data_IF_203333648277
#
_entry.id   IF_203333648277
#
_cell.length_a   1.000
_cell.length_b   1.000
_cell.length_c   1.000
_cell.angle_alpha   90.00
_cell.angle_beta   90.00
_cell.angle_gamma   90.00
#
_symmetry.space_group_name_H-M   'P 1'
#
loop_
_entity.id
_entity.type
_entity.pdbx_description
1 polymer ?
#
# COMPACT_ATOMS: atom_id res chain seq x y z
N UNK A 1 -2.35 -11.48 11.43
CA UNK A 1 -2.09 -10.56 10.76
C UNK A 1 -2.61 -9.53 11.40
N UNK A 2 -1.97 -8.28 11.13
CA UNK A 2 -2.49 -7.03 12.37
C UNK A 2 -3.71 -6.47 11.05
N UNK A 3 -3.98 -6.34 9.65
CA UNK A 3 -4.79 -6.26 8.64
C UNK A 3 -5.94 -7.27 8.82
N UNK A 4 -5.94 -8.18 9.53
CA UNK A 4 -7.10 -9.13 9.75
C UNK A 4 -8.08 -8.91 11.17
N UNK A 5 -7.45 -7.81 11.63
CA UNK A 5 -8.19 -7.43 12.81
C UNK A 5 -9.70 -6.60 12.59
N UNK A 6 -10.61 -6.41 13.47
CA UNK A 6 -11.68 -5.76 13.03
C UNK A 6 -11.91 -4.70 12.51
N UNK A 7 -10.88 -3.96 13.10
CA UNK A 7 -10.55 -1.96 13.50
C UNK A 7 -9.84 -2.05 11.83
N UNK A 8 -8.68 -2.63 11.36
CA UNK A 8 -8.19 -2.76 10.63
C UNK A 8 -8.75 -2.28 9.15
N UNK A 9 -9.92 -3.93 9.42
CA UNK A 9 -10.65 -4.24 8.24
C UNK A 9 -11.60 -3.48 7.98
N UNK A 10 -12.13 -2.67 8.71
CA UNK A 10 -13.19 -1.34 8.96
C UNK A 10 -12.63 -0.17 8.46
N UNK A 11 -10.73 0.19 8.19
CA UNK A 11 -11.14 1.59 7.74
C UNK A 11 -10.76 0.24 6.21
N UNK A 12 -9.98 -0.44 5.85
CA UNK A 12 -9.74 -1.06 4.64
C UNK A 12 -11.19 -0.88 4.04
N UNK A 13 -12.32 -1.26 3.83
CA UNK A 13 -13.19 -1.40 3.73
C UNK A 13 -14.15 -0.36 3.40
N UNK A 14 -13.50 0.63 4.51
CA UNK A 14 -13.92 2.38 4.37
C UNK A 14 -13.10 2.98 3.22
N UNK A 15 -12.09 2.47 2.52
CA UNK A 15 -11.17 3.05 1.45
C UNK A 15 -12.00 3.37 0.42
N UNK A 16 -12.63 4.66 -0.25
CA UNK A 16 -13.05 4.76 -1.35
C UNK A 16 -11.97 4.53 -2.65
N UNK A 17 -11.78 3.41 -3.17
CA UNK A 17 -10.63 3.23 -4.03
C UNK A 17 -10.51 4.17 -4.83
N UNK A 18 -11.14 5.10 -5.83
CA UNK A 18 -11.17 6.13 -6.69
C UNK A 18 -10.39 7.36 -5.53
N UNK A 19 -10.52 7.37 -4.24
CA UNK A 19 -9.28 8.26 -3.52
C UNK A 19 -7.41 7.52 -3.72
N UNK A 20 -7.72 6.49 -3.74
CA UNK A 20 -6.14 6.04 -3.88
C UNK A 20 -5.42 6.32 -4.74
N UNK A 21 -4.24 6.45 -4.73
CA UNK A 21 -2.87 7.00 -6.29
C UNK A 21 -2.00 5.55 -6.23
N UNK A 22 -1.82 5.62 -7.21
CA UNK A 22 -0.35 4.69 -7.62
C UNK A 22 0.68 5.79 -7.78
N UNK A 23 1.56 5.27 -6.52
CA UNK A 23 2.16 6.23 -6.87
C UNK A 23 4.12 5.67 -6.98
N UNK A 24 4.84 6.26 -7.60
CA UNK A 24 6.32 5.05 -7.92
C UNK A 24 6.96 5.52 -6.86
N UNK A 25 7.71 4.32 -6.28
CA UNK A 25 9.01 4.59 -5.43
C UNK A 25 9.56 4.39 -5.77
N UNK A 26 11.32 4.30 -5.63
CA UNK A 26 12.51 4.81 -5.79
C UNK A 26 13.03 4.43 -4.72
N UNK A 27 13.55 3.19 -4.39
CA UNK A 27 14.60 2.91 -3.39
C UNK A 27 15.97 3.11 -3.35
N UNK A 28 16.91 3.44 -2.26
CA UNK A 28 18.37 3.57 -2.33
C UNK A 28 18.92 2.63 -3.38
N UNK A 29 18.55 1.36 -3.51
CA UNK A 29 19.04 0.40 -3.84
C UNK A 29 17.98 -0.56 -4.53
N UNK A 30 18.33 -1.20 -5.76
CA UNK A 30 17.13 -1.75 -6.88
C UNK A 30 16.04 -0.65 -7.51
N UNK A 31 15.39 -1.68 -8.03
CA UNK A 31 14.69 -1.05 -9.57
C UNK A 31 13.67 0.07 -8.59
N UNK A 32 13.18 0.95 -9.13
CA UNK A 32 11.84 1.50 -9.13
C UNK A 32 10.31 0.55 -9.39
N UNK A 33 9.51 0.85 -8.26
CA UNK A 33 8.57 -0.19 -8.53
C UNK A 33 6.94 1.23 -8.12
N UNK A 34 6.23 0.48 -8.22
CA UNK A 34 4.64 0.89 -8.17
C UNK A 34 4.36 0.72 -7.06
N UNK A 35 3.55 1.57 -6.01
CA UNK A 35 3.04 0.89 -4.70
C UNK A 35 1.40 1.89 -4.72
N UNK A 36 0.95 1.67 -3.40
CA UNK A 36 -0.27 1.97 -3.16
C UNK A 36 -0.13 3.28 -2.53
N UNK A 37 -0.54 4.32 -2.81
CA UNK A 37 -0.42 6.29 -2.22
C UNK A 37 -2.24 6.03 -0.89
N UNK A 38 -1.76 6.58 -0.25
CA UNK A 38 -3.41 6.73 0.62
C UNK A 38 -2.92 8.28 0.77
N UNK A 39 -4.12 8.60 1.71
CA UNK A 39 -4.31 9.91 2.05
C UNK A 39 -2.93 9.10 3.13
N UNK A 40 -1.97 10.42 4.06
CA UNK A 40 -1.35 10.10 4.83
C UNK A 40 -1.95 9.91 6.08
N UNK A 41 -2.84 11.02 6.31
CA UNK A 41 -3.55 10.47 7.91
C UNK A 41 -4.51 8.79 7.91
N UNK A 42 -5.28 8.28 6.94
CA UNK A 42 -5.36 7.21 6.56
C UNK A 42 -4.02 5.94 6.83
N UNK A 43 -2.96 6.29 5.88
CA UNK A 43 -2.17 5.54 6.06
C UNK A 43 -1.20 5.32 7.38
N UNK A 44 -1.22 6.46 8.30
CA UNK A 44 -0.68 6.54 9.83
C UNK A 44 -1.56 6.06 11.05
N UNK A 45 -2.75 5.79 10.21
CA UNK A 45 -3.78 5.02 10.88
C UNK A 45 -3.60 3.46 10.74
N UNK A 46 -3.41 3.60 9.48
CA UNK A 46 -3.10 1.76 9.50
C UNK A 46 -2.08 1.08 10.14
N UNK A 47 -0.85 1.85 9.81
CA UNK A 47 0.68 2.10 10.84
C UNK A 47 0.47 1.59 12.01
N UNK A 48 -0.12 2.41 12.27
CA UNK A 48 -0.36 2.46 14.10
C UNK A 48 -1.09 1.80 14.60
N UNK A 49 -2.08 0.80 13.41
CA UNK A 49 -2.68 -0.72 14.12
C UNK A 49 -1.88 -1.81 13.41
N UNK A 50 -1.19 -1.44 13.03
CA UNK A 50 0.11 -2.73 12.46
C UNK A 50 1.28 -2.39 14.05
N UNK A 51 1.77 -1.42 14.21
CA UNK A 51 2.55 -1.13 15.28
C UNK A 51 1.89 -1.63 16.40
N UNK A 52 0.44 -1.35 17.07
CA UNK A 52 0.02 -1.66 18.28
C UNK A 52 -0.21 -3.38 18.26
N UNK A 53 -0.34 -3.66 16.71
CA UNK A 53 -0.68 -5.61 17.04
C UNK A 53 0.65 -6.05 17.11
N UNK A 54 1.90 -5.60 16.62
CA UNK A 54 3.48 -5.82 16.96
C UNK A 54 3.68 -6.04 18.62
N UNK A 55 3.36 -4.51 19.19
CA UNK A 55 3.30 -4.67 21.07
C UNK A 55 2.80 -5.25 21.37
N UNK A 56 1.39 -5.81 20.84
CA UNK A 56 0.21 -6.53 21.87
C UNK A 56 1.21 -8.47 21.38
N UNK A 57 1.87 -8.50 20.30
CA UNK A 57 2.79 -10.04 20.14
C UNK A 57 3.74 -9.95 20.91
N UNK A 58 4.78 -8.79 21.10
CA UNK A 58 5.81 -8.83 21.53
C UNK A 58 5.78 -8.39 23.50
N UNK A 59 4.85 -8.04 23.67
CA UNK A 59 4.18 -7.12 24.98
C UNK A 59 5.56 -5.91 25.41
N UNK A 60 5.71 -5.54 24.22
CA UNK A 60 6.06 -4.03 24.34
C UNK A 60 6.38 -3.25 23.25
N UNK A 61 6.42 -1.59 23.33
CA UNK A 61 6.41 -0.81 22.18
C UNK A 61 7.65 -0.66 21.14
N UNK A 62 8.05 -0.18 20.45
CA UNK A 62 9.15 -0.30 19.80
C UNK A 62 10.10 0.82 20.61
N UNK A 63 9.42 2.16 21.81
CA UNK A 63 10.19 2.35 22.30
C UNK A 63 10.99 2.31 23.39
N UNK A 64 10.41 0.97 23.96
CA UNK A 64 10.34 0.44 25.37
C UNK A 64 11.25 -0.52 25.46
N UNK A 65 11.38 -1.71 23.99
CA UNK A 65 11.43 -3.22 24.27
C UNK A 65 13.47 -3.01 24.07
N UNK A 66 13.34 -3.95 25.07
CA UNK A 66 15.30 -3.95 25.73
C UNK A 66 15.53 -4.98 24.55
N UNK A 67 14.93 -5.30 23.49
CA UNK A 67 15.29 -5.84 22.31
C UNK A 67 14.55 -4.97 20.81
N UNK A 68 15.52 -4.57 20.37
CA UNK A 68 14.76 -3.88 19.20
C UNK A 68 14.68 -5.44 18.11
N UNK A 69 15.99 -5.84 18.08
CA UNK A 69 15.75 -7.22 16.91
C UNK A 69 14.61 -7.70 17.02
N UNK A 70 14.55 -8.89 18.22
CA UNK A 70 13.33 -9.27 18.01
C UNK A 70 12.07 -8.22 17.58
N UNK A 71 11.98 -7.16 18.29
CA UNK A 71 10.60 -6.14 17.61
C UNK A 71 10.29 -6.11 16.17
N UNK A 72 11.91 -5.94 15.44
CA UNK A 72 11.82 -5.14 14.12
C UNK A 72 11.51 -6.88 13.26
N UNK A 73 11.68 -7.88 13.94
CA UNK A 73 11.34 -9.17 13.48
C UNK A 73 10.36 -9.31 13.21
N UNK A 74 9.44 -9.53 14.56
CA UNK A 74 8.17 -9.15 14.71
C UNK A 74 7.22 -8.13 13.44
N UNK A 75 7.50 -7.00 13.69
CA UNK A 75 7.30 -5.86 12.96
C UNK A 75 7.39 -6.61 11.42
N UNK A 76 8.47 -6.86 10.80
CA UNK A 76 8.78 -7.53 9.38
C UNK A 76 7.62 -8.62 8.84
N UNK A 77 7.74 -9.60 9.81
CA UNK A 77 7.07 -11.15 10.02
C UNK A 77 5.59 -10.68 10.02
N UNK A 78 5.10 -9.29 10.48
CA UNK A 78 3.70 -9.13 10.23
C UNK A 78 2.93 -8.90 9.17
N UNK A 79 3.53 -8.53 7.90
CA UNK A 79 3.04 -8.10 6.61
C UNK A 79 2.76 -6.38 7.08
N UNK A 80 3.06 -5.55 5.57
CA UNK A 80 3.53 -4.11 5.69
C UNK A 80 1.77 -3.57 5.42
N UNK A 81 1.49 -1.81 5.53
CA UNK A 81 0.00 -1.79 4.83
C UNK A 81 0.35 -1.65 3.45
N UNK A 82 1.11 -1.67 2.54
CA UNK A 82 1.39 -2.27 1.17
C UNK A 82 0.72 -3.20 0.87
N UNK A 83 1.05 -4.96 1.47
CA UNK A 83 0.50 -5.76 1.23
C UNK A 83 -0.51 -5.98 1.23
N UNK A 84 -1.41 -5.54 2.46
CA UNK A 84 -2.80 -5.16 2.72
C UNK A 84 -3.43 -4.42 1.70
N UNK A 85 -3.18 -3.35 1.24
CA UNK A 85 -3.73 -2.68 0.10
C UNK A 85 -3.81 -3.62 -0.99
N UNK A 86 -2.34 -4.14 -1.45
CA UNK A 86 -2.22 -4.46 -2.52
C UNK A 86 -3.60 -6.22 -2.51
N UNK A 87 -3.17 -6.46 -1.48
CA UNK A 87 -4.76 -7.50 -1.17
C UNK A 87 -5.96 -7.55 -1.61
N UNK A 88 -5.87 -6.27 -1.04
CA UNK A 88 -7.47 -5.25 -1.48
C UNK A 88 -7.61 -4.89 -2.98
N UNK A 89 -6.79 -4.27 -3.19
CA UNK A 89 -6.89 -3.48 -4.86
C UNK A 89 -6.31 -4.19 -5.83
N UNK A 90 -5.41 -5.41 -5.65
CA UNK A 90 -4.50 -5.50 -6.60
C UNK A 90 -2.91 -5.00 -7.15
N UNK A 91 -2.03 -5.91 -7.49
CA UNK A 91 -0.54 -5.28 -7.36
C UNK A 91 -0.95 -3.83 -8.33
N UNK A 92 0.10 -2.79 -8.02
CA UNK A 92 0.21 -1.89 -8.66
C UNK A 92 1.46 -1.75 -9.99
N UNK A 93 2.12 -2.79 -9.96
CA UNK A 93 2.99 -2.82 -11.02
C UNK A 93 2.63 -3.98 -11.82
N UNK A 94 1.40 -5.04 -11.45
CA UNK A 94 1.15 -5.48 -12.43
C UNK A 94 -0.19 -4.68 -13.10
N UNK A 95 -1.25 -3.77 -12.33
CA UNK A 95 -1.75 -3.15 -13.15
C UNK A 95 -1.15 -2.19 -14.20
N UNK A 96 -0.06 -1.82 -13.67
CA UNK A 96 0.65 -0.49 -14.47
C UNK A 96 1.57 -1.17 -15.75
N UNK A 97 1.65 -2.89 -15.79
CA UNK A 97 1.84 -3.47 -17.45
C UNK A 97 1.04 -4.02 -17.84
N UNK A 98 -0.74 -4.29 -17.58
CA UNK A 98 -1.81 -4.46 -18.12
C UNK A 98 -2.07 -3.36 -18.73
N UNK A 99 -1.51 -2.33 -18.05
CA UNK A 99 -2.19 -0.91 -19.16
C UNK A 99 -1.41 -0.35 -19.91
N UNK A 100 -0.11 -0.95 -20.14
CA UNK A 100 1.50 -0.21 -20.93
C UNK A 100 2.38 0.62 -20.46
N UNK A 101 2.15 1.37 -18.65
CA UNK A 101 2.72 1.89 -17.96
C UNK A 101 3.78 1.41 -17.49
N UNK A 102 3.69 0.26 -17.54
CA UNK A 102 5.36 -0.79 -16.35
C UNK A 102 6.49 -0.02 -17.36
N UNK A 103 7.69 0.07 -16.65
CA UNK A 103 8.71 0.69 -17.15
C UNK A 103 9.21 2.24 -17.22
N UNK A 104 7.51 2.85 -17.71
CA UNK A 104 7.70 4.43 -17.55
C UNK A 104 8.02 4.53 -16.32
N UNK A 105 8.42 5.90 -16.71
CA UNK A 105 9.23 6.73 -15.14
C UNK A 105 8.86 8.20 -15.21
N UNK A 106 8.13 9.07 -16.66
CA UNK A 106 8.15 9.93 -16.59
C UNK A 106 6.98 10.24 -16.08
N UNK A 107 6.44 11.64 -15.06
CA UNK A 107 5.46 11.50 -14.42
C UNK A 107 3.99 11.77 -15.46
N UNK A 108 4.03 11.90 -16.54
CA UNK A 108 3.09 11.70 -17.31
C UNK A 108 2.48 10.40 -17.94
N UNK A 109 3.27 9.71 -17.31
CA UNK A 109 3.11 7.89 -16.95
C UNK A 109 2.11 8.13 -16.20
N UNK A 110 2.86 8.38 -15.14
CA UNK A 110 2.03 8.33 -13.78
C UNK A 110 0.86 8.54 -13.39
N UNK A 111 0.76 10.07 -13.68
CA UNK A 111 -0.67 10.57 -13.88
C UNK A 111 -1.47 10.07 -14.97
N UNK A 112 -1.36 9.59 -16.08
CA UNK A 112 -2.45 8.43 -16.95
C UNK A 112 -2.82 7.11 -16.60
N UNK A 113 -1.46 6.57 -15.57
CA UNK A 113 -2.19 5.78 -14.55
C UNK A 113 -2.90 5.70 -13.79
N UNK A 114 -3.10 6.85 -13.06
CA UNK A 114 -4.02 7.32 -11.97
C UNK A 114 -5.40 7.68 -12.64
N UNK A 115 -5.49 8.47 -13.93
CA UNK A 115 -6.65 8.45 -14.65
C UNK A 115 -7.51 6.99 -14.97
N UNK A 116 -6.69 5.92 -15.69
CA UNK A 116 -6.89 5.18 -15.70
C UNK A 116 -7.27 4.28 -14.45
N UNK A 117 -6.86 3.91 -13.43
CA UNK A 117 -7.69 3.63 -12.33
C UNK A 117 -8.65 4.14 -11.87
N UNK A 118 -9.33 5.54 -12.01
CA UNK A 118 -10.72 6.24 -11.51
C UNK A 118 -11.17 6.00 -12.63
N UNK A 119 -11.02 5.53 -14.09
CA UNK A 119 -12.22 5.36 -14.96
C UNK A 119 -12.24 3.97 -14.58
N UNK A 120 -11.48 3.20 -14.39
CA UNK A 120 -12.11 2.09 -13.41
C UNK A 120 -13.21 1.68 -12.04
N UNK A 121 -12.54 2.06 -11.71
CA UNK A 121 -12.92 2.56 -9.95
C UNK A 121 -14.58 2.76 -10.66
N UNK A 122 -14.90 3.94 -11.52
CA UNK A 122 -16.11 4.08 -11.99
C UNK A 122 -16.65 3.76 -13.00
N UNK A 123 -16.23 2.38 -13.26
CA UNK A 123 -16.73 1.42 -14.01
C UNK A 123 -16.24 1.56 -15.57
N UNK A 124 -15.54 2.62 -16.10
CA UNK A 124 -15.62 2.73 -17.25
C UNK A 124 -14.21 2.17 -17.62
N UNK A 125 -14.53 1.22 -18.78
CA UNK A 125 -13.17 0.39 -19.62
C UNK A 125 -12.36 1.61 -19.90
N UNK A 126 -10.89 1.00 -19.11
CA UNK A 126 -10.06 1.75 -19.62
C UNK A 126 -9.53 1.67 -21.37
N UNK A 127 -9.35 2.51 -21.83
CA UNK A 127 -9.59 2.20 -23.55
C UNK A 127 -8.07 1.93 -23.47
N UNK A 128 -7.42 1.29 -23.91
CA UNK A 128 -6.21 0.25 -24.95
C UNK A 128 -5.47 2.07 -25.17
N UNK A 129 -4.50 2.21 -24.52
CA UNK A 129 -3.37 3.10 -24.88
C UNK A 129 -2.90 2.60 -26.48
N UNK A 130 -3.24 3.13 -27.48
CA UNK A 130 -2.49 2.98 -28.86
C UNK A 130 -1.06 3.31 -29.21
#
# INVERSE_FOLDING_TARGET
MWNTTPQAQAILAGINPAALRIVRRTPPIGPAYFAWGTDNAIGERLQALREAYVAELTGTTFADTPDRGAWLEAYEKTGSVEEALSARFGDPDGLAAAWGYFGRSDNDAVHRMNEAWQAECAGRPVREAA
#
